data_IF_533707186028
#
_entry.id   IF_533707186028
#
_cell.length_a   1.000
_cell.length_b   1.000
_cell.length_c   1.000
_cell.angle_alpha   90.00
_cell.angle_beta   90.00
_cell.angle_gamma   90.00
#
_symmetry.space_group_name_H-M   'P 1'
#
loop_
_entity.id
_entity.type
_entity.pdbx_description
1 polymer ?
#
# COMPACT_ATOMS: atom_id res chain seq x y z
N UNK A 1 3.64 15.20 22.38
CA UNK A 1 3.98 14.17 22.29
C UNK A 1 3.10 12.91 21.53
N UNK A 2 3.09 12.61 20.39
CA UNK A 2 2.13 11.93 19.47
C UNK A 2 1.92 10.65 20.35
N UNK A 3 1.36 10.41 21.00
CA UNK A 3 1.13 9.08 21.81
C UNK A 3 0.38 7.85 20.66
N UNK A 4 1.22 7.07 19.97
CA UNK A 4 1.29 5.87 19.49
C UNK A 4 -0.29 5.20 19.72
N UNK A 5 -1.01 5.14 19.64
CA UNK A 5 -2.28 4.71 19.54
C UNK A 5 -1.89 3.18 19.08
N UNK A 6 -1.30 2.78 19.88
CA UNK A 6 -1.65 1.05 20.07
C UNK A 6 -2.88 0.37 20.12
N UNK A 7 -3.97 0.47 19.08
CA UNK A 7 -5.38 0.27 19.39
C UNK A 7 -5.01 -0.85 18.44
N UNK A 8 -5.05 -2.03 19.56
CA UNK A 8 -5.49 -3.50 18.70
C UNK A 8 -6.38 -3.72 18.09
N UNK A 9 -7.18 -3.77 17.51
CA UNK A 9 -8.23 -3.09 16.52
C UNK A 9 -9.45 -2.22 16.03
N UNK A 10 -9.62 -1.09 14.84
CA UNK A 10 -10.51 -0.48 14.83
C UNK A 10 -11.22 -0.82 13.53
N UNK A 11 -12.08 -0.60 13.19
CA UNK A 11 -13.28 -0.84 12.66
C UNK A 11 -13.16 0.24 11.55
N UNK A 12 -12.93 -0.10 10.37
CA UNK A 12 -12.95 0.92 8.96
C UNK A 12 -13.98 1.09 8.04
N UNK A 13 -14.79 1.53 8.43
CA UNK A 13 -16.36 1.31 7.16
C UNK A 13 -16.02 2.03 5.82
N UNK A 14 -16.23 2.22 4.90
CA UNK A 14 -16.46 2.90 3.86
C UNK A 14 -17.48 2.74 2.86
N UNK A 15 -17.55 4.09 2.66
CA UNK A 15 -18.88 4.79 1.50
C UNK A 15 -18.32 5.41 0.74
N UNK A 16 -19.03 5.21 -0.57
CA UNK A 16 -18.88 5.57 -1.81
C UNK A 16 -20.50 6.71 -1.99
N UNK A 17 -19.76 8.02 -2.02
CA UNK A 17 -21.05 9.42 -1.59
C UNK A 17 -21.20 9.65 -2.84
N UNK A 18 -22.09 10.14 -3.31
CA UNK A 18 -22.68 11.24 -4.15
C UNK A 18 -21.94 12.90 -3.83
N UNK A 19 -21.75 13.94 -4.70
CA UNK A 19 -21.68 15.14 -4.14
C UNK A 19 -22.51 15.64 -3.15
N UNK A 20 -23.97 15.07 -3.15
CA UNK A 20 -25.37 15.59 -2.23
C UNK A 20 -25.03 14.84 -1.20
N UNK A 21 -24.58 13.65 -0.68
CA UNK A 21 -24.28 12.70 0.37
C UNK A 21 -23.25 13.14 1.11
N UNK A 22 -22.05 13.62 0.42
CA UNK A 22 -20.97 13.66 0.99
C UNK A 22 -21.68 15.39 1.71
N UNK A 23 -21.94 16.24 0.69
CA UNK A 23 -22.50 17.07 1.60
C UNK A 23 -23.25 17.43 2.87
N UNK A 24 -23.85 16.27 3.11
CA UNK A 24 -25.13 16.22 3.81
C UNK A 24 -24.09 15.76 5.04
N UNK A 25 -23.54 14.56 4.73
CA UNK A 25 -22.69 14.02 5.63
C UNK A 25 -21.72 15.38 6.60
N UNK A 26 -21.14 16.36 5.70
CA UNK A 26 -19.93 17.17 6.46
C UNK A 26 -20.97 18.10 7.37
N UNK A 27 -22.13 18.72 6.71
CA UNK A 27 -23.04 19.31 7.73
C UNK A 27 -23.30 18.37 8.92
N UNK A 28 -23.59 17.66 9.09
CA UNK A 28 -23.76 16.42 10.43
C UNK A 28 -22.80 16.25 10.91
N UNK A 29 -21.37 16.56 10.51
CA UNK A 29 -20.38 16.57 11.14
C UNK A 29 -20.25 17.29 12.18
N UNK A 30 -20.49 18.61 11.66
CA UNK A 30 -20.31 19.97 12.34
C UNK A 30 -20.68 20.54 13.25
N UNK A 31 -19.83 20.74 14.79
CA UNK A 31 -20.03 21.36 15.72
C UNK A 31 -19.32 19.85 16.47
N UNK A 32 -19.08 18.55 15.93
CA UNK A 32 -18.55 17.26 16.67
C UNK A 32 -17.49 17.12 16.36
N UNK A 33 -17.29 16.91 15.13
CA UNK A 33 -15.66 17.19 14.73
C UNK A 33 -15.15 18.14 13.53
N UNK A 34 -13.81 18.45 13.51
CA UNK A 34 -13.37 19.24 12.66
C UNK A 34 -12.69 18.91 11.96
N UNK A 35 -11.92 19.37 10.60
CA UNK A 35 -10.93 19.64 9.89
C UNK A 35 -9.55 19.07 10.40
N UNK A 36 -8.39 18.27 10.50
CA UNK A 36 -7.39 18.38 11.27
C UNK A 36 -6.25 19.18 11.06
N UNK A 37 -5.73 19.33 11.57
CA UNK A 37 -4.27 20.70 11.37
C UNK A 37 -3.90 20.82 9.84
N UNK A 38 -3.99 19.33 9.06
CA UNK A 38 -3.43 19.36 7.78
C UNK A 38 -4.47 19.35 7.05
N UNK A 39 -5.74 20.26 7.32
CA UNK A 39 -6.98 20.26 5.84
C UNK A 39 -6.80 19.81 5.12
N UNK A 40 -7.12 19.93 3.72
CA UNK A 40 -7.15 19.62 2.62
C UNK A 40 -5.67 18.87 2.51
N UNK A 41 -5.33 18.26 2.10
CA UNK A 41 -3.91 17.80 1.53
C UNK A 41 -3.93 16.33 0.38
N UNK A 42 -3.05 16.64 -0.86
CA UNK A 42 -3.30 16.22 -1.83
C UNK A 42 -2.85 14.75 -1.43
N UNK A 43 -2.82 13.81 -1.40
CA UNK A 43 -2.48 12.21 -0.77
C UNK A 43 -1.91 11.19 -2.04
N UNK A 44 -0.46 11.32 -2.55
CA UNK A 44 -0.66 10.25 -3.53
C UNK A 44 0.68 8.91 -3.08
N UNK A 45 -0.16 7.70 -3.78
CA UNK A 45 0.15 6.36 -2.99
C UNK A 45 0.82 5.64 -4.67
N UNK A 46 2.14 5.31 -4.72
CA UNK A 46 2.97 4.68 -5.67
C UNK A 46 2.68 3.13 -5.34
N UNK A 47 1.71 2.19 -5.63
CA UNK A 47 1.30 0.59 -5.27
C UNK A 47 2.62 0.21 -6.14
N UNK A 48 3.16 -1.02 -5.74
CA UNK A 48 4.28 -1.68 -5.98
C UNK A 48 3.68 -3.08 -6.32
N UNK A 49 4.06 -3.87 -7.23
CA UNK A 49 3.30 -5.02 -8.03
C UNK A 49 4.37 -6.03 -8.95
N UNK A 50 4.17 -7.09 -8.58
CA UNK A 50 4.72 -7.75 -10.20
C UNK A 50 4.77 -7.17 -11.56
N UNK A 51 5.16 -7.68 -12.44
CA UNK A 51 4.87 -7.33 -13.81
C UNK A 51 3.89 -7.83 -14.27
N UNK A 52 3.58 -8.93 -14.24
CA UNK A 52 2.09 -10.00 -14.42
C UNK A 52 1.02 -9.32 -13.49
N UNK A 53 0.66 -8.09 -12.10
CA UNK A 53 0.18 -7.82 -11.65
C UNK A 53 -0.84 -8.81 -10.49
N UNK A 54 0.12 -9.65 -10.12
CA UNK A 54 -0.25 -11.05 -9.68
C UNK A 54 -0.94 -10.57 -8.11
N UNK A 55 -0.40 -9.40 -7.42
CA UNK A 55 -0.61 -8.69 -6.13
C UNK A 55 -2.38 -8.45 -5.71
N UNK A 56 -2.65 -7.15 -7.25
CA UNK A 56 -3.60 -6.88 -7.15
C UNK A 56 -5.02 -7.79 -7.53
N UNK A 57 -4.23 -8.76 -8.78
CA UNK A 57 -5.54 -9.91 -9.18
C UNK A 57 -5.71 -10.80 -7.93
N UNK A 58 -4.55 -11.63 -7.38
CA UNK A 58 -5.24 -12.14 -6.28
C UNK A 58 -5.72 -11.25 -5.26
N UNK A 59 -5.62 -10.22 -5.29
CA UNK A 59 -6.09 -9.38 -3.73
C UNK A 59 -7.90 -8.99 -4.25
N UNK A 60 -8.29 -9.57 -5.50
CA UNK A 60 -9.56 -9.15 -6.00
C UNK A 60 -9.83 -10.37 -6.07
N UNK A 61 -9.73 -11.59 -5.75
CA UNK A 61 -9.99 -12.78 -5.55
C UNK A 61 -10.35 -12.92 -4.11
N UNK A 62 -10.14 -12.03 -2.99
CA UNK A 62 -10.54 -11.98 -1.37
C UNK A 62 -9.88 -13.26 -0.78
N UNK A 63 -8.56 -14.09 -0.99
CA UNK A 63 -8.02 -14.95 -0.64
C UNK A 63 -7.63 -14.88 1.06
N UNK A 64 -7.92 -15.91 1.86
CA UNK A 64 -7.85 -16.12 3.16
C UNK A 64 -6.52 -15.00 3.67
N UNK A 65 -5.60 -14.97 3.04
CA UNK A 65 -4.33 -14.50 2.90
C UNK A 65 -3.98 -13.17 1.68
N UNK A 66 -4.06 -11.86 2.01
CA UNK A 66 -3.41 -11.29 1.16
C UNK A 66 -2.47 -9.64 1.55
N UNK A 67 -1.88 -9.33 1.02
CA UNK A 67 -0.73 -7.74 0.98
C UNK A 67 -0.42 -7.03 -0.11
N UNK A 68 -0.40 -5.90 0.47
CA UNK A 68 0.15 -5.25 -0.39
C UNK A 68 1.31 -3.90 -0.26
N UNK A 69 2.58 -3.75 -1.07
CA UNK A 69 3.23 -2.75 -0.57
C UNK A 69 3.06 -1.17 -1.37
N UNK A 70 2.84 -0.22 -0.78
CA UNK A 70 3.08 1.35 -1.64
C UNK A 70 3.82 1.73 -0.85
N UNK A 71 4.64 2.81 -1.53
CA UNK A 71 4.94 4.39 -1.55
C UNK A 71 4.03 5.37 -1.31
N UNK A 72 3.98 5.93 0.02
CA UNK A 72 2.62 7.06 -0.05
C UNK A 72 3.53 8.69 0.87
N UNK A 73 3.17 9.41 0.23
CA UNK A 73 3.76 11.08 0.15
C UNK A 73 1.97 11.85 0.51
N UNK A 74 2.22 13.10 1.17
CA UNK A 74 1.32 14.11 1.33
C UNK A 74 1.89 15.15 0.52
N UNK A 75 1.21 15.93 -0.36
CA UNK A 75 1.54 16.75 -1.01
C UNK A 75 2.77 15.95 -2.18
N UNK A 76 3.21 17.08 -3.25
CA UNK A 76 4.32 16.46 -4.23
C UNK A 76 5.64 15.85 -3.45
N UNK A 77 6.40 14.85 -3.66
CA UNK A 77 7.17 14.69 -3.05
C UNK A 77 8.42 15.38 -3.42
N UNK A 78 9.30 16.26 -2.44
CA UNK A 78 10.57 16.58 -2.92
C UNK A 78 11.83 15.62 -2.34
N UNK A 79 12.83 15.32 -3.23
CA UNK A 79 14.18 14.98 -2.20
C UNK A 79 14.09 14.41 -0.83
N UNK A 80 14.20 15.34 -0.69
CA UNK A 80 14.14 15.51 0.72
C UNK A 80 13.09 15.02 1.78
N UNK A 81 11.83 15.66 1.37
CA UNK A 81 10.31 15.11 1.88
C UNK A 81 10.00 14.04 2.36
N UNK A 82 9.44 14.04 3.94
CA UNK A 82 9.00 13.38 4.52
C UNK A 82 7.82 12.44 3.27
N UNK A 83 8.36 10.71 3.35
CA UNK A 83 7.59 9.92 3.15
C UNK A 83 7.27 8.32 3.69
N UNK A 84 6.13 7.99 3.22
CA UNK A 84 6.10 6.51 4.24
C UNK A 84 6.23 5.39 3.15
N UNK A 85 6.90 4.21 3.33
CA UNK A 85 6.55 2.88 2.60
C UNK A 85 5.81 2.28 3.88
N UNK A 86 4.82 1.83 3.05
CA UNK A 86 3.79 1.10 3.70
C UNK A 86 3.41 -0.31 3.49
N UNK A 87 3.43 -1.58 4.31
CA UNK A 87 3.04 -2.43 4.00
C UNK A 87 1.43 -2.90 4.81
N UNK A 88 0.37 -3.42 3.39
CA UNK A 88 -0.62 -3.34 4.04
C UNK A 88 -0.87 -5.22 3.75
N UNK A 89 -1.10 -5.99 5.47
CA UNK A 89 -1.38 -7.65 5.27
C UNK A 89 -3.07 -7.69 5.69
N UNK A 90 -3.76 -8.45 5.01
CA UNK A 90 -5.06 -9.14 5.30
C UNK A 90 -5.41 -10.53 5.47
N UNK A 91 -5.43 -10.94 7.13
CA UNK A 91 -5.64 -12.20 7.54
C UNK A 91 -6.66 -12.60 7.98
N UNK A 92 -7.62 -13.58 7.28
CA UNK A 92 -9.01 -14.06 7.91
C UNK A 92 -9.82 -12.82 8.06
N UNK A 93 -9.77 -11.73 7.44
CA UNK A 93 -10.77 -10.52 7.70
C UNK A 93 -9.78 -9.38 8.31
N UNK A 94 -8.87 -9.77 9.45
CA UNK A 94 -8.42 -8.76 10.21
C UNK A 94 -7.09 -8.00 8.93
N UNK A 95 -6.94 -6.68 9.60
CA UNK A 95 -5.85 -6.09 8.40
C UNK A 95 -4.90 -5.23 9.41
N UNK A 96 -3.54 -5.57 9.29
CA UNK A 96 -2.31 -5.42 10.26
C UNK A 96 -1.43 -4.33 8.74
N UNK A 97 -1.81 -2.76 9.27
CA UNK A 97 -0.70 -1.90 8.48
C UNK A 97 0.40 -1.15 9.39
N UNK A 98 1.11 -1.74 8.57
CA UNK A 98 3.04 -1.37 9.38
C UNK A 98 3.69 -0.06 8.25
N UNK A 99 4.30 0.66 8.36
CA UNK A 99 5.27 1.42 8.10
C UNK A 99 6.29 1.90 8.72
N UNK A 100 7.03 2.78 7.38
CA UNK A 100 8.03 3.07 7.89
C UNK A 100 8.59 4.72 7.06
N UNK A 101 8.80 5.74 7.95
CA UNK A 101 8.57 6.84 7.44
C UNK A 101 10.51 7.09 6.98
N UNK A 102 10.99 8.13 5.61
CA UNK A 102 12.73 8.23 5.23
C UNK A 102 11.86 9.36 4.53
N UNK A 103 13.27 10.06 4.29
CA UNK A 103 13.02 11.13 3.02
C UNK A 103 12.55 10.39 1.38
N UNK A 104 12.27 11.12 0.91
CA UNK A 104 12.02 10.57 -1.01
C UNK A 104 13.12 10.08 -1.71
N UNK A 105 14.37 10.38 -1.38
CA UNK A 105 15.90 9.65 -1.64
C UNK A 105 15.85 8.23 -1.20
N UNK A 106 15.66 8.45 -0.02
CA UNK A 106 16.22 7.81 0.57
C UNK A 106 14.98 6.29 0.21
N UNK A 107 13.72 6.32 -0.02
CA UNK A 107 12.90 5.59 -0.27
C UNK A 107 13.08 5.08 -1.45
N UNK A 108 13.62 5.51 -2.55
CA UNK A 108 13.86 5.64 -3.83
C UNK A 108 15.04 4.48 -4.14
N UNK A 109 16.25 4.42 -3.01
CA UNK A 109 17.50 3.94 -3.12
C UNK A 109 17.30 2.49 -2.46
N UNK A 110 16.35 2.91 -0.87
CA UNK A 110 15.75 1.63 -0.64
C UNK A 110 15.10 0.69 -1.47
N UNK A 111 13.85 0.78 -2.22
CA UNK A 111 13.03 0.67 -2.79
C UNK A 111 14.14 0.00 -4.17
N UNK A 112 15.11 0.49 -4.50
CA UNK A 112 16.00 0.66 -5.73
C UNK A 112 17.21 -0.48 -4.87
N UNK A 113 16.97 -1.27 -3.95
CA UNK A 113 17.85 -2.49 -3.90
C UNK A 113 19.02 -2.08 -2.20
N UNK A 114 19.34 -0.86 -1.97
CA UNK A 114 20.01 -0.19 -1.11
C UNK A 114 19.30 -0.70 0.85
N UNK A 115 20.04 -1.38 1.55
CA UNK A 115 19.92 -1.68 2.76
C UNK A 115 18.80 -0.14 3.17
N UNK A 116 18.05 -0.49 4.14
CA UNK A 116 17.29 0.94 4.27
C UNK A 116 17.82 1.54 4.96
N UNK A 117 18.81 1.19 6.06
CA UNK A 117 19.36 1.91 6.95
C UNK A 117 20.35 3.09 6.28
N UNK A 118 21.04 2.15 5.51
CA UNK A 118 22.33 2.69 4.57
C UNK A 118 21.13 3.97 3.61
N UNK A 119 20.02 3.77 3.51
CA UNK A 119 19.40 4.79 2.36
C UNK A 119 19.18 5.85 3.60
N UNK A 120 18.70 5.60 4.79
CA UNK A 120 18.15 6.47 5.61
C UNK A 120 19.63 7.28 6.16
N UNK A 121 20.88 6.45 6.40
CA UNK A 121 22.53 7.93 6.25
C UNK A 121 22.78 8.63 5.22
N UNK A 122 22.71 8.13 4.16
CA UNK A 122 22.71 8.48 3.12
C UNK A 122 21.94 9.72 2.55
N UNK A 123 20.48 10.00 3.04
CA UNK A 123 19.61 10.77 2.18
C UNK A 123 18.48 10.97 3.78
N UNK A 124 19.56 11.32 4.79
CA UNK A 124 17.99 11.64 6.08
C UNK A 124 17.65 12.78 5.89
N UNK A 125 16.57 12.76 6.54
CA UNK A 125 15.38 14.01 6.72
C UNK A 125 15.92 15.06 7.27
N UNK A 126 15.32 16.28 6.89
CA UNK A 126 15.92 17.76 7.57
C UNK A 126 15.41 17.87 8.87
N UNK A 127 13.92 17.37 9.23
CA UNK A 127 13.70 17.11 10.37
C UNK A 127 14.16 16.22 11.42
N UNK A 128 15.58 16.52 12.55
CA UNK A 128 15.82 15.55 13.56
C UNK A 128 15.14 14.83 14.28
N UNK A 129 14.01 15.08 14.11
CA UNK A 129 12.55 13.76 15.35
C UNK A 129 12.25 12.66 14.17
N UNK A 130 11.84 13.31 13.11
CA UNK A 130 11.56 12.09 12.25
C UNK A 130 12.62 10.89 11.23
N UNK A 131 13.59 11.74 11.52
CA UNK A 131 14.95 11.65 11.05
C UNK A 131 15.73 10.11 12.34
N UNK A 132 15.02 10.44 13.51
CA UNK A 132 15.53 9.53 14.57
C UNK A 132 14.29 8.47 14.61
N UNK A 133 13.16 9.02 14.31
CA UNK A 133 12.10 7.96 14.54
C UNK A 133 12.32 6.78 13.14
N UNK A 134 12.89 7.57 12.10
CA UNK A 134 13.69 6.54 11.03
C UNK A 134 13.71 5.49 11.38
N UNK A 135 14.94 5.57 12.06
CA UNK A 135 16.65 4.78 12.40
C UNK A 135 15.99 4.12 13.96
N UNK A 136 15.01 4.28 14.45
CA UNK A 136 14.23 3.46 15.80
C UNK A 136 14.23 2.04 15.47
N UNK A 137 14.43 1.67 16.52
CA UNK A 137 14.74 -0.18 16.21
C UNK A 137 13.10 -0.76 15.70
N UNK A 138 11.99 -0.29 16.18
CA UNK A 138 10.53 -0.61 15.72
C UNK A 138 10.39 -0.36 14.11
N UNK A 139 11.22 0.81 13.66
CA UNK A 139 11.09 1.50 12.20
C UNK A 139 11.77 0.47 11.32
N UNK A 140 12.93 -0.09 12.42
CA UNK A 140 14.63 -1.02 11.54
C UNK A 140 13.56 -2.54 11.54
N UNK A 141 12.61 -2.92 12.26
CA UNK A 141 12.15 -4.39 12.15
C UNK A 141 10.80 -4.36 11.24
N UNK A 142 9.86 -2.93 11.07
CA UNK A 142 9.30 -2.83 9.81
C UNK A 142 9.55 -3.02 8.57
N UNK A 143 10.92 -2.13 8.38
CA UNK A 143 11.85 -2.20 7.48
C UNK A 143 12.36 -3.66 7.11
N UNK A 144 12.37 -4.44 8.16
CA UNK A 144 13.21 -5.83 7.37
C UNK A 144 11.51 -6.80 7.41
N UNK A 145 10.31 -6.25 7.80
CA UNK A 145 8.87 -7.08 7.09
C UNK A 145 9.16 -7.19 5.45
N UNK A 146 9.73 -5.18 5.07
CA UNK A 146 9.50 -4.87 3.81
C UNK A 146 10.43 -5.76 2.67
N UNK A 147 11.72 -6.14 3.48
CA UNK A 147 12.75 -6.73 2.70
C UNK A 147 12.59 -8.34 2.24
N UNK A 148 11.71 -8.47 3.65
CA UNK A 148 11.11 -10.05 3.67
C UNK A 148 10.03 -10.15 2.14
N UNK A 149 9.41 -9.17 2.15
CA UNK A 149 8.27 -8.84 1.43
C UNK A 149 8.79 -8.64 0.19
N UNK A 150 9.92 -7.88 -0.20
CA UNK A 150 10.28 -7.77 -1.31
C UNK A 150 11.11 -8.50 -2.00
N UNK A 151 11.29 -9.53 -1.17
CA UNK A 151 12.43 -10.58 -1.37
C UNK A 151 11.32 -11.51 -1.91
N UNK A 152 10.34 -11.78 -1.27
CA UNK A 152 9.25 -12.51 -1.89
C UNK A 152 8.30 -13.05 -2.95
N UNK A 153 8.19 -11.43 -3.30
CA UNK A 153 7.27 -11.16 -5.06
C UNK A 153 7.76 -10.27 -5.66
N UNK A 154 10.10 -10.82 -5.33
CA UNK A 154 10.46 -9.96 -6.64
C UNK A 154 10.34 -10.73 -7.77
N UNK A 155 10.52 -9.90 -8.82
CA UNK A 155 10.79 -8.62 -9.35
C UNK A 155 9.48 -7.55 -8.59
N UNK A 156 9.66 -6.42 -8.16
CA UNK A 156 8.57 -5.91 -7.62
C UNK A 156 8.76 -4.36 -8.18
N UNK A 157 8.26 -3.91 -9.18
CA UNK A 157 7.85 -2.71 -10.05
C UNK A 157 6.74 -1.98 -9.45
N UNK A 158 6.90 -0.33 -9.84
CA UNK A 158 5.71 0.62 -9.94
C UNK A 158 5.07 -0.01 -10.74
N UNK A 159 3.45 -0.38 -10.20
CA UNK A 159 2.24 -0.75 -11.00
C UNK A 159 1.54 0.31 -11.23
N UNK A 160 1.25 1.49 -10.18
CA UNK A 160 -0.12 2.41 -10.08
C UNK A 160 -0.17 3.39 -9.14
N UNK A 161 -0.05 4.18 -10.00
CA UNK A 161 0.16 5.38 -9.10
C UNK A 161 -1.64 6.19 -8.88
N UNK A 162 -1.66 6.45 -7.54
CA UNK A 162 -3.35 6.89 -7.02
C UNK A 162 -3.29 8.22 -6.71
N UNK A 163 -3.88 8.97 -6.63
CA UNK A 163 -3.65 10.55 -5.82
C UNK A 163 -5.52 10.77 -5.65
N UNK A 164 -5.59 11.56 -4.69
CA UNK A 164 -6.36 12.20 -4.09
C UNK A 164 -6.55 12.94 -3.40
N UNK A 165 -7.36 14.35 -3.44
CA UNK A 165 -7.70 14.78 -2.44
C UNK A 165 -8.71 14.67 -0.97
N UNK A 166 -7.61 14.75 0.18
CA UNK A 166 -8.41 14.24 1.50
C UNK A 166 -8.43 15.39 2.59
N UNK A 167 -9.51 15.25 3.16
CA UNK A 167 -9.71 16.00 4.27
C UNK A 167 -10.24 14.94 5.23
N UNK A 168 -8.98 14.69 6.10
CA UNK A 168 -9.42 14.31 7.44
C UNK A 168 -9.93 15.31 8.48
N UNK A 169 -11.28 14.46 9.31
CA UNK A 169 -12.11 14.81 10.80
C UNK A 169 -11.45 14.24 12.06
N UNK A 170 -11.32 15.30 13.03
CA UNK A 170 -10.95 14.60 14.30
C UNK A 170 -12.11 15.43 15.15
N UNK A 171 -12.18 14.58 16.34
CA UNK A 171 -13.50 15.38 17.32
C UNK A 171 -12.52 16.82 17.58
N UNK A 172 -14.14 17.52 17.71
CA UNK A 172 -13.51 19.09 18.18
C UNK A 172 -13.29 18.64 20.34
N UNK A 173 -12.43 19.02 20.67
CA UNK A 173 -11.71 19.01 21.98
C UNK A 173 -12.71 20.61 22.70
N UNK A 174 -13.01 20.37 23.85
CA UNK A 174 -13.64 21.85 24.44
C UNK A 174 -12.28 21.90 25.34
N UNK A 175 -12.45 23.31 25.14
CA UNK A 175 -11.36 24.57 25.75
C UNK A 175 -10.61 23.86 26.91
N UNK A 176 -11.60 24.11 27.62
CA UNK A 176 -11.25 23.73 29.21
C UNK A 176 -10.93 21.90 29.90
N UNK A 177 -12.00 21.75 29.30
CA UNK A 177 -11.84 19.66 29.88
C UNK A 177 -10.53 19.11 29.07
N UNK A 178 -10.30 19.26 27.34
CA UNK A 178 -9.30 19.23 26.27
C UNK A 178 -10.13 17.61 26.39
N UNK A 179 -11.31 17.34 26.21
CA UNK A 179 -12.02 15.87 25.82
C UNK A 179 -13.13 16.55 24.58
N UNK A 180 -13.96 15.31 23.65
CA UNK A 180 -14.40 15.82 22.99
C UNK A 180 -16.12 15.61 23.63
N UNK A 181 -16.88 16.24 22.95
CA UNK A 181 -18.21 16.14 23.12
C UNK A 181 -18.38 14.51 23.58
N UNK A 182 -19.50 14.57 24.91
CA UNK A 182 -19.68 12.97 25.68
C UNK A 182 -20.02 12.19 24.22
N UNK A 183 -21.03 12.28 23.62
CA UNK A 183 -21.57 11.62 22.41
C UNK A 183 -20.76 11.17 21.10
N UNK A 184 -18.94 11.73 21.96
CA UNK A 184 -18.24 11.57 20.49
C UNK A 184 -17.15 10.99 21.22
N UNK A 185 -16.42 9.68 20.10
CA UNK A 185 -15.62 8.81 20.61
C UNK A 185 -14.28 9.67 20.34
N UNK A 186 -13.04 9.97 21.41
CA UNK A 186 -11.76 10.37 21.34
C UNK A 186 -11.40 10.06 20.23
N UNK A 187 -11.54 8.61 19.65
CA UNK A 187 -10.71 7.98 18.72
C UNK A 187 -11.18 7.71 17.34
N UNK A 188 -12.27 8.67 17.47
CA UNK A 188 -13.38 8.71 16.08
C UNK A 188 -12.74 9.06 14.85
N UNK A 189 -12.69 8.99 13.67
CA UNK A 189 -11.27 9.67 12.62
C UNK A 189 -12.57 9.27 11.17
N UNK A 190 -12.36 10.21 10.66
CA UNK A 190 -13.82 10.51 9.39
C UNK A 190 -13.17 11.07 8.18
N UNK A 191 -12.82 10.45 7.00
CA UNK A 191 -11.71 11.39 5.96
C UNK A 191 -12.47 11.01 4.70
N UNK A 192 -12.58 12.41 3.65
CA UNK A 192 -13.50 11.92 2.84
C UNK A 192 -11.79 12.22 1.48
N UNK A 193 -12.25 11.46 0.42
CA UNK A 193 -11.21 11.38 -0.15
C UNK A 193 -11.88 11.73 -1.92
N UNK A 194 -11.33 12.80 -2.30
CA UNK A 194 -12.24 13.52 -3.46
C UNK A 194 -10.95 13.35 -4.81
N UNK A 195 -11.39 14.06 -5.50
CA UNK A 195 -10.90 13.75 -7.12
C UNK A 195 -9.65 12.61 -6.92
N UNK A 196 -10.48 11.36 -6.78
CA UNK A 196 -9.69 10.28 -7.02
C UNK A 196 -9.43 10.08 -8.09
N UNK A 197 -7.92 9.74 -8.63
CA UNK A 197 -7.31 9.43 -9.82
C UNK A 197 -6.26 8.82 -9.88
N UNK A 198 -6.01 7.80 -11.25
CA UNK A 198 -4.97 7.02 -11.37
C UNK A 198 -3.89 7.54 -12.38
N UNK A 199 -2.84 6.76 -12.24
CA UNK A 199 -2.19 6.44 -13.84
C UNK A 199 -1.54 4.90 -13.41
N UNK A 200 -1.76 4.56 -14.88
CA UNK A 200 -1.06 2.84 -14.92
C UNK A 200 0.06 3.22 -15.26
N UNK A 201 1.28 2.78 -13.97
CA UNK A 201 2.88 2.91 -14.69
C UNK A 201 3.03 1.67 -15.79
N UNK A 202 2.80 0.49 -16.21
CA UNK A 202 2.84 -0.05 -17.54
C UNK A 202 2.57 0.27 -18.84
N UNK A 203 1.36 1.04 -18.93
CA UNK A 203 0.65 1.97 -19.66
C UNK A 203 1.66 2.50 -20.75
N UNK A 204 1.92 2.82 -22.06
CA UNK A 204 2.86 3.19 -23.13
C UNK A 204 2.81 4.55 -22.55
N UNK A 205 3.55 5.65 -22.19
CA UNK A 205 3.90 7.00 -22.22
C UNK A 205 2.83 7.47 -23.33
N UNK A 206 1.81 8.22 -23.27
CA UNK A 206 1.16 8.92 -24.07
C UNK A 206 1.11 9.42 -24.98
N UNK A 207 1.47 9.47 -26.23
CA UNK A 207 1.84 10.27 -27.38
C UNK A 207 1.58 11.73 -26.89
N UNK A 208 2.24 13.04 -26.64
CA UNK A 208 2.02 14.27 -26.14
C UNK A 208 1.29 14.87 -27.22
N UNK A 209 0.03 14.78 -27.19
CA UNK A 209 -0.78 15.74 -27.77
C UNK A 209 -1.06 16.55 -26.91
N UNK A 210 -0.12 18.02 -27.08
CA UNK A 210 -0.06 18.99 -26.14
C UNK A 210 -1.06 18.97 -25.00
N UNK A 211 0.76 18.42 -24.15
CA UNK A 211 0.56 18.91 -22.64
C UNK A 211 0.12 17.12 -21.93
N UNK A 212 -0.32 16.20 -22.37
CA UNK A 212 -1.23 15.29 -21.66
C UNK A 212 -0.39 14.00 -21.02
N UNK A 213 1.13 13.92 -21.82
CA UNK A 213 1.55 12.63 -21.47
C UNK A 213 1.63 12.59 -19.97
N UNK A 214 1.56 13.52 -18.95
CA UNK A 214 1.53 12.89 -17.24
C UNK A 214 0.24 13.02 -16.62
N UNK A 215 -0.82 12.56 -17.38
CA UNK A 215 -2.43 12.61 -16.90
C UNK A 215 -2.31 11.56 -16.51
N UNK A 216 -3.55 11.79 -14.60
CA UNK A 216 -3.90 11.03 -14.32
C UNK A 216 -5.64 10.95 -14.93
N UNK A 217 -5.72 9.51 -15.10
CA UNK A 217 -7.49 9.24 -15.43
C UNK A 217 -8.19 9.79 -13.87
N UNK A 218 -9.19 9.60 -14.18
CA UNK A 218 -10.13 9.94 -13.55
C UNK A 218 -11.09 8.77 -12.76
N UNK A 219 -10.54 8.02 -11.38
CA UNK A 219 -11.00 6.64 -10.99
C UNK A 219 -12.16 6.89 -10.56
N UNK A 220 -13.03 7.72 -9.89
CA UNK A 220 -14.42 8.59 -9.64
C UNK A 220 -14.89 9.74 -10.00
N UNK A 221 -16.41 10.00 -10.29
CA UNK A 221 -16.80 10.95 -11.00
C UNK A 221 -15.94 12.34 -10.36
N UNK A 222 -16.22 13.22 -10.84
CA UNK A 222 -15.56 14.77 -10.22
C UNK A 222 -16.53 15.26 -8.68
N UNK A 223 -17.96 14.12 -8.93
CA UNK A 223 -18.81 14.39 -7.98
C UNK A 223 -19.00 13.81 -7.22
N UNK A 224 -17.88 12.83 -6.87
CA UNK A 224 -18.16 11.44 -6.19
C UNK A 224 -16.76 11.66 -4.81
N UNK A 225 -17.21 10.98 -4.06
CA UNK A 225 -16.22 10.98 -3.21
C UNK A 225 -16.37 9.79 -2.21
N UNK A 226 -14.94 9.41 -1.65
CA UNK A 226 -14.75 8.12 -0.62
C UNK A 226 -14.72 8.53 0.69
N UNK A 227 -16.05 8.28 1.45
CA UNK A 227 -15.96 8.76 3.10
C UNK A 227 -15.39 6.93 3.68
N UNK A 228 -14.26 7.45 4.35
CA UNK A 228 -13.56 6.31 5.41
C UNK A 228 -13.76 6.65 6.90
N UNK A 229 -14.87 6.05 8.00
CA UNK A 229 -15.09 6.07 8.89
C UNK A 229 -14.10 4.88 10.07
N UNK A 230 -13.58 5.30 10.75
CA UNK A 230 -12.71 4.55 11.78
C UNK A 230 -13.07 4.93 13.36
N UNK A 231 -13.61 3.89 13.84
CA UNK A 231 -13.46 4.20 15.50
C UNK A 231 -13.26 2.42 16.14
N UNK A 232 -12.84 2.58 17.23
CA UNK A 232 -12.55 1.24 18.21
C UNK A 232 -13.96 0.90 18.61
N UNK A 233 -14.73 1.26 18.97
CA UNK A 233 -16.26 1.07 19.37
C UNK A 233 -16.95 0.25 18.11
N UNK A 234 -18.59 1.05 18.60
CA UNK A 234 -19.82 0.98 17.69
C UNK A 234 -19.79 2.45 17.79
N UNK A 235 -20.46 2.69 16.30
CA UNK A 235 -20.84 4.01 15.78
C UNK A 235 -21.94 4.63 16.84
N UNK A 236 -21.47 5.86 17.36
CA UNK A 236 -22.35 6.98 17.87
C UNK A 236 -23.63 7.13 17.17
N UNK A 237 -25.32 6.91 17.76
CA UNK A 237 -26.13 6.78 17.41
C UNK A 237 -26.55 8.26 16.56
N UNK A 238 -25.72 9.61 17.16
CA UNK A 238 -25.95 10.76 15.65
C UNK A 238 -25.55 10.54 14.34
N UNK A 239 -24.53 9.50 14.67
CA UNK A 239 -23.64 9.44 12.88
C UNK A 239 -24.52 8.11 12.33
N UNK A 240 -25.04 7.21 13.17
CA UNK A 240 -25.93 6.14 12.24
C UNK A 240 -26.82 6.86 11.75
N UNK A 241 -27.44 8.51 12.65
CA UNK A 241 -28.99 8.59 12.38
C UNK A 241 -28.97 9.40 11.16
N UNK A 242 -27.36 9.89 10.79
CA UNK A 242 -27.15 10.85 9.70
C UNK A 242 -26.19 9.94 8.44
N UNK A 243 -25.69 8.85 8.41
CA UNK A 243 -25.74 8.00 8.03
C UNK A 243 -27.22 7.44 7.40
N UNK A 244 -27.93 6.93 7.94
CA UNK A 244 -29.22 6.83 7.30
C UNK A 244 -30.05 7.85 7.06
N UNK A 245 -30.14 9.09 7.14
CA UNK A 245 -30.69 10.21 6.95
C UNK A 245 -29.97 10.35 5.42
N UNK A 246 -28.53 10.28 4.82
CA UNK A 246 -28.15 10.73 3.89
C UNK A 246 -28.18 9.48 2.96
N UNK A 247 -28.88 7.98 3.57
CA UNK A 247 -28.81 6.58 2.60
C UNK A 247 -27.72 6.28 2.22
N UNK A 248 -26.75 6.30 3.43
CA UNK A 248 -24.88 6.13 3.07
C UNK A 248 -24.85 4.87 3.65
N UNK A 249 -24.74 3.91 2.44
CA UNK A 249 -24.26 2.62 2.97
C UNK A 249 -22.97 1.73 2.96
N UNK A 250 -22.60 1.20 3.64
CA UNK A 250 -21.41 0.45 3.53
C UNK A 250 -20.48 -0.53 1.90
N UNK A 251 -19.75 -0.27 1.70
CA UNK A 251 -19.47 -0.40 0.39
C UNK A 251 -18.01 -0.81 0.33
N UNK A 252 -17.07 -2.26 -0.05
CA UNK A 252 -16.44 -2.50 -0.67
C UNK A 252 -15.67 -1.84 -1.58
N UNK A 253 -14.26 -0.70 -1.28
CA UNK A 253 -14.06 -0.09 -1.97
C UNK A 253 -12.25 -0.39 -2.00
N UNK A 254 -11.55 -0.46 -2.67
CA UNK A 254 -10.19 -0.49 -3.16
C UNK A 254 -9.80 0.51 -3.87
N UNK A 255 -9.48 1.38 -3.53
CA UNK A 255 -8.28 2.26 -4.63
C UNK A 255 -7.76 1.80 -5.73
N UNK A 256 -6.58 0.84 -5.23
CA UNK A 256 -6.02 -0.05 -6.41
C UNK A 256 -6.49 -1.15 -7.18
N UNK A 257 -7.95 -1.63 -6.84
CA UNK A 257 -8.59 -2.79 -7.15
C UNK A 257 -9.40 -1.92 -8.22
N UNK A 258 -9.57 -0.84 -8.11
CA UNK A 258 -10.67 -0.43 -8.82
C UNK A 258 -10.04 0.13 -9.87
N UNK A 259 -8.59 1.01 -9.75
CA UNK A 259 -8.12 1.15 -10.96
C UNK A 259 -7.38 0.29 -11.44
N UNK A 260 -6.70 -0.33 -11.12
CA UNK A 260 -6.91 -1.99 -11.74
C UNK A 260 -7.84 -2.38 -13.20
N UNK A 261 -9.01 -2.55 -12.64
CA UNK A 261 -9.94 -2.78 -12.94
C UNK A 261 -10.45 -1.89 -14.12
N UNK A 262 -10.45 -0.75 -13.93
CA UNK A 262 -10.23 0.54 -15.10
C UNK A 262 -9.28 0.11 -16.00
N UNK A 263 -7.97 -0.32 -15.58
CA UNK A 263 -7.11 0.04 -17.06
C UNK A 263 -7.67 -1.96 -17.48
N UNK A 264 -8.25 -2.85 -17.15
CA UNK A 264 -8.47 -3.75 -18.03
C UNK A 264 -9.69 -3.72 -18.48
N UNK A 265 -10.77 -2.65 -18.05
CA UNK A 265 -11.54 -2.49 -19.00
C UNK A 265 -11.70 -1.55 -20.07
N UNK A 266 -10.36 -0.89 -20.28
CA UNK A 266 -10.18 0.11 -21.43
C UNK A 266 -10.17 -0.68 -22.42
N UNK A 267 -10.63 -0.45 -23.78
CA UNK A 267 -9.89 -0.96 -24.89
C UNK A 267 -8.85 -1.16 -25.14
N UNK A 268 -8.43 -2.39 -25.35
CA UNK A 268 -6.79 -2.13 -25.92
C UNK A 268 -6.89 -1.57 -26.82
N UNK A 269 -5.74 -0.36 -26.71
CA UNK A 269 -5.88 -0.15 -28.06
C UNK A 269 -4.36 -0.36 -28.83
N UNK A 270 -5.14 -1.42 -29.98
CA UNK A 270 -4.82 -2.41 -30.74
C UNK A 270 -3.41 -2.26 -30.90
N UNK A 271 -2.68 -3.01 -29.97
CA UNK A 271 -0.95 -2.94 -30.68
C UNK A 271 -1.24 -3.88 -31.69
N UNK A 272 -1.00 -2.90 -32.99
CA UNK A 272 -1.01 -3.37 -34.11
C UNK A 272 0.80 -3.73 -34.64
N UNK A 273 0.72 -4.90 -33.78
CA UNK A 273 1.75 -5.79 -34.63
C UNK A 273 1.42 -6.38 -35.95
N UNK A 274 2.10 -5.36 -36.92
CA UNK A 274 2.00 -6.02 -38.05
C UNK A 274 2.51 -7.30 -38.39
N UNK A 275 1.76 -8.54 -38.87
CA UNK A 275 2.07 -9.98 -38.86
C UNK A 275 2.76 -9.39 -40.63
N UNK A 276 4.14 -10.14 -40.70
CA UNK A 276 4.19 -10.25 -42.18
C UNK A 276 3.14 -10.98 -42.87
N UNK A 277 2.74 -10.81 -43.63
CA UNK A 277 1.93 -12.09 -44.76
C UNK A 277 3.09 -12.81 -45.54
N UNK A 278 3.29 -13.85 -45.08
CA UNK A 278 3.74 -15.11 -46.19
C UNK A 278 2.71 -15.81 -46.52
N UNK A 279 2.41 -15.95 -47.34
CA UNK A 279 1.31 -16.99 -48.19
C UNK A 279 2.65 -18.23 -48.43
N UNK A 280 2.21 -19.29 -47.73
CA UNK A 280 2.37 -20.66 -48.20
C UNK A 280 1.53 -21.89 -47.95
N UNK A 281 0.68 -22.23 -49.14
CA UNK A 281 -0.49 -23.10 -49.41
C UNK A 281 0.18 -24.61 -48.22
N UNK A 282 -1.00 -25.08 -48.11
CA UNK A 282 -1.31 -26.63 -46.81
C UNK A 282 -0.85 -27.84 -47.65
N UNK A 283 -0.21 -28.63 -46.96
CA UNK A 283 -0.92 -29.88 -47.45
C UNK A 283 0.27 -30.96 -45.90
N UNK A 284 -0.33 -32.07 -45.50
CA UNK A 284 -0.10 -33.22 -45.08
C UNK A 284 0.16 -32.90 -43.16
N UNK A 285 -0.88 -33.73 -42.49
CA UNK A 285 -1.53 -33.78 -41.28
C UNK A 285 -0.49 -35.02 -40.60
N UNK A 286 -0.13 -35.53 -39.36
CA UNK A 286 0.48 -36.65 -38.89
C UNK A 286 0.92 -36.07 -37.51
N UNK A 287 0.78 -36.17 -36.30
CA UNK A 287 1.62 -36.78 -34.90
C UNK A 287 2.66 -37.03 -34.78
N UNK A 288 2.91 -36.01 -33.68
CA UNK A 288 4.25 -36.49 -32.83
C UNK A 288 4.14 -35.88 -31.24
N UNK A 289 3.52 -36.14 -30.13
CA UNK A 289 3.88 -35.72 -28.78
C UNK A 289 4.95 -36.60 -28.71
N UNK A 290 5.94 -35.58 -27.85
CA UNK A 290 6.79 -36.21 -27.40
C UNK A 290 8.16 -36.52 -28.32
N UNK A 291 9.52 -35.45 -27.46
CA UNK A 291 10.37 -35.09 -27.21
C UNK A 291 11.50 -34.16 -27.56
N UNK A 292 12.08 -33.70 -26.30
CA UNK A 292 13.13 -33.08 -26.40
C UNK A 292 13.81 -32.54 -25.16
N UNK A 293 13.80 -33.13 -23.95
CA UNK A 293 14.41 -33.37 -22.94
C UNK A 293 16.21 -33.07 -23.61
N UNK A 294 16.95 -32.14 -23.02
CA UNK A 294 18.43 -32.35 -23.43
C UNK A 294 19.00 -31.81 -24.44
N UNK A 295 19.44 -30.81 -25.05
CA UNK A 295 20.73 -30.65 -25.17
C UNK A 295 21.02 -28.96 -24.64
N UNK A 296 21.93 -29.00 -23.51
CA UNK A 296 23.33 -28.63 -23.68
C UNK A 296 23.54 -26.91 -23.87
N UNK A 297 23.72 -26.31 -22.49
CA UNK A 297 24.90 -25.56 -21.87
C UNK A 297 25.73 -25.07 -23.30
N UNK A 298 25.98 -23.72 -23.06
CA UNK A 298 27.43 -23.35 -22.57
C UNK A 298 27.64 -21.75 -22.78
N UNK A 299 27.35 -21.16 -21.43
CA UNK A 299 28.72 -20.44 -21.42
C UNK A 299 28.86 -19.17 -19.98
N UNK A 300 30.09 -19.24 -19.55
CA UNK A 300 30.77 -18.63 -18.04
C UNK A 300 30.61 -19.28 -16.58
N UNK A 301 31.73 -20.08 -16.81
CA UNK A 301 32.43 -20.34 -15.02
C UNK A 301 33.61 -20.04 -15.57
N UNK A 302 34.02 -19.11 -15.03
CA UNK A 302 35.65 -18.57 -15.53
C UNK A 302 36.40 -18.40 -13.96
N UNK A 303 37.43 -18.76 -13.44
CA UNK A 303 38.17 -18.45 -12.18
C UNK A 303 38.39 -17.37 -11.69
N UNK A 304 38.33 -17.43 -10.06
CA UNK A 304 39.59 -17.42 -9.39
C UNK A 304 38.93 -17.58 -8.13
N UNK A 305 39.71 -18.52 -7.43
CA UNK A 305 40.02 -19.23 -6.47
C UNK A 305 41.32 -19.17 -5.65
N UNK A 306 41.48 -18.05 -4.66
CA UNK A 306 42.65 -18.14 -3.68
C UNK A 306 42.02 -17.05 -2.39
N UNK A 307 41.94 -18.08 -1.41
CA UNK A 307 42.67 -18.31 -0.02
C UNK A 307 42.14 -19.01 0.31
N UNK A 308 43.05 -20.43 1.09
CA UNK A 308 42.44 -21.36 1.82
C UNK A 308 42.63 -21.12 3.04
N UNK A 309 41.99 -22.25 4.20
CA UNK A 309 41.90 -22.30 5.46
C UNK A 309 42.30 -21.67 6.28
N UNK A 310 40.97 -21.02 7.62
CA UNK A 310 40.97 -22.14 8.77
C UNK A 310 39.59 -21.70 9.14
N UNK A 311 39.44 -22.86 10.41
CA UNK A 311 38.44 -22.95 10.89
C UNK A 311 37.28 -24.10 10.46
N UNK A 312 37.50 -25.00 12.11
CA UNK A 312 36.65 -26.33 12.03
C UNK A 312 35.30 -26.16 12.84
N UNK A 313 34.66 -27.19 12.50
CA UNK A 313 33.62 -27.01 12.72
C UNK A 313 32.80 -27.07 14.48
N UNK A 314 32.02 -26.44 14.94
CA UNK A 314 31.13 -26.46 16.33
C UNK A 314 30.23 -27.83 16.28
N UNK A 315 30.89 -28.42 16.78
CA UNK A 315 30.02 -29.98 17.57
C UNK A 315 28.49 -29.45 18.39
N UNK A 316 27.48 -29.31 17.86
CA UNK A 316 26.66 -29.21 18.52
C UNK A 316 26.19 -30.20 20.24
N UNK A 317 25.94 -30.12 21.72
CA UNK A 317 25.69 -30.66 22.23
C UNK A 317 24.53 -31.06 22.77
N UNK A 318 23.59 -31.60 22.35
CA UNK A 318 22.39 -32.23 23.29
C UNK A 318 22.57 -32.05 24.75
N UNK A 319 21.29 -31.38 25.55
CA UNK A 319 21.71 -31.70 26.98
C UNK A 319 20.17 -32.33 26.96
N UNK A 320 19.62 -33.73 27.36
CA UNK A 320 18.80 -33.69 28.20
C UNK A 320 18.82 -33.65 29.56
N UNK A 321 17.65 -32.85 30.08
CA UNK A 321 17.64 -32.62 31.74
C UNK A 321 16.03 -33.40 32.30
N UNK A 322 15.59 -33.96 33.15
CA UNK A 322 14.79 -34.06 33.15
C UNK A 322 13.46 -33.79 34.13
N UNK A 323 12.49 -34.49 33.83
CA UNK A 323 10.70 -34.30 34.95
C UNK A 323 11.25 -34.92 36.35
N UNK A 324 11.15 -33.88 37.19
CA UNK A 324 10.33 -35.09 38.67
C UNK A 324 9.25 -33.55 39.14
N UNK A 325 8.13 -34.06 39.38
CA UNK A 325 7.11 -32.83 39.58
C UNK A 325 7.89 -33.07 41.82
N UNK A 326 7.16 -32.24 42.81
CA UNK A 326 6.31 -32.93 43.88
C UNK A 326 6.10 -31.21 44.20
N UNK A 327 4.44 -31.44 44.81
CA UNK A 327 3.94 -30.68 46.00
C UNK A 327 3.74 -30.77 47.22
N UNK A 328 3.04 -29.37 47.68
CA UNK A 328 2.89 -29.65 49.21
C UNK A 328 3.58 -29.23 50.52
N UNK A 329 3.93 -28.16 50.62
CA UNK A 329 2.95 -27.37 51.92
C UNK A 329 2.52 -25.63 51.87
#
# INVERSE_FOLDING_TARGET
MATFTDVFERKEVKYRLSARQAEEMRRALAGRLAPDEYGRTSVRSLYLDTPERALIERSLDKPLYKEKLRLRSYGAPTGDGLVFIEIKKKFKGIVYKRRVGCSYAAARAYLGGVPYEEACARFPLVDPMAAAESCAPRSLQIAAEIDRFMTWHAPLVPSMLIRCERVAYVPVLDALSGQPPADVPSDLRITFDECVAYRDLFAAPAVPTSGSARALSALLRADESVMEIKASGSFPLWLVAALDACRAYPTSFSKYGAAYRACMSAPAVASAIAQPTAEVSATARVDARAAHAHAVADQKAGCLAVTLLAGRPRRFRATTSAKKGDCCA
#
